data_IF_912195059545
#
_entry.id   IF_912195059545
#
_cell.length_a   1.000
_cell.length_b   1.000
_cell.length_c   1.000
_cell.angle_alpha   90.00
_cell.angle_beta   90.00
_cell.angle_gamma   90.00
#
_symmetry.space_group_name_H-M   'P 1'
#
loop_
_entity.id
_entity.type
_entity.pdbx_description
1 polymer ?
#
# COMPACT_ATOMS: atom_id res chain seq x y z
N UNK A 1 26.48 -9.60 56.60
CA UNK A 1 26.54 -8.72 55.21
C UNK A 1 27.40 -10.19 54.37
N UNK A 2 26.28 -9.96 53.49
CA UNK A 2 26.07 -11.45 52.30
C UNK A 2 27.02 -12.69 52.73
N UNK A 3 25.98 -14.08 52.62
CA UNK A 3 24.85 -14.59 51.42
C UNK A 3 25.83 -14.35 50.50
N UNK A 4 26.61 -15.71 49.81
CA UNK A 4 26.45 -17.23 49.32
C UNK A 4 25.56 -17.03 47.94
N UNK A 5 26.37 -17.91 47.33
CA UNK A 5 25.76 -19.30 46.28
C UNK A 5 25.46 -19.03 44.83
N UNK A 6 26.17 -20.08 44.01
CA UNK A 6 25.51 -20.84 42.77
C UNK A 6 25.43 -19.93 41.51
N UNK A 7 26.23 -20.30 40.30
CA UNK A 7 25.73 -21.80 39.86
C UNK A 7 24.85 -21.09 38.55
N UNK A 8 24.80 -21.49 36.91
CA UNK A 8 24.81 -21.96 36.09
C UNK A 8 24.51 -21.35 34.59
N UNK A 9 25.24 -22.11 34.25
CA UNK A 9 25.39 -22.20 32.63
C UNK A 9 24.59 -22.68 32.27
N UNK A 10 23.83 -22.35 31.69
CA UNK A 10 22.42 -22.98 30.67
C UNK A 10 22.02 -21.87 29.47
N UNK A 11 22.27 -22.06 28.38
CA UNK A 11 20.97 -22.15 27.76
C UNK A 11 20.34 -20.52 26.74
N UNK A 12 20.69 -20.43 25.21
CA UNK A 12 19.56 -19.94 24.81
C UNK A 12 19.98 -18.35 24.04
N UNK A 13 19.83 -18.16 22.76
CA UNK A 13 20.19 -17.05 22.09
C UNK A 13 19.93 -15.83 22.21
N UNK A 14 19.87 -14.67 22.59
CA UNK A 14 19.96 -13.59 22.39
C UNK A 14 21.20 -13.03 21.59
N UNK A 15 20.65 -12.38 20.19
CA UNK A 15 19.88 -11.57 19.61
C UNK A 15 20.40 -10.06 18.99
N UNK A 16 20.07 -10.28 17.42
CA UNK A 16 21.12 -9.43 17.21
C UNK A 16 21.38 -8.17 17.04
N UNK A 17 22.60 -7.66 17.27
CA UNK A 17 23.35 -5.86 17.42
C UNK A 17 21.81 -4.65 17.27
N UNK A 18 21.30 -3.99 18.13
CA UNK A 18 20.57 -2.91 17.70
C UNK A 18 22.25 -2.30 17.32
N UNK A 19 22.06 -1.52 16.68
CA UNK A 19 23.37 -0.65 15.75
C UNK A 19 23.31 0.92 16.52
N UNK A 20 23.53 1.30 17.44
CA UNK A 20 24.41 2.65 17.19
C UNK A 20 23.30 4.08 17.06
N UNK A 21 23.13 4.41 18.00
CA UNK A 21 22.10 6.04 18.11
C UNK A 21 23.10 6.81 18.74
N UNK A 22 24.22 7.06 17.58
CA UNK A 22 25.06 8.54 17.60
C UNK A 22 25.94 8.89 16.68
N UNK A 23 25.22 10.35 16.00
CA UNK A 23 25.69 10.61 14.85
C UNK A 23 25.07 12.11 14.99
N UNK A 24 25.20 13.25 15.69
CA UNK A 24 24.74 14.39 15.12
C UNK A 24 23.41 14.82 15.83
N UNK A 25 23.29 16.52 16.24
CA UNK A 25 21.93 16.65 17.09
C UNK A 25 20.76 17.80 16.08
N UNK A 26 20.11 16.74 15.91
CA UNK A 26 18.83 17.94 15.35
C UNK A 26 18.75 19.10 16.57
N UNK A 27 18.99 20.04 16.66
CA UNK A 27 18.82 21.06 17.41
C UNK A 27 17.70 20.86 18.11
N UNK A 28 18.14 21.48 19.68
CA UNK A 28 17.31 21.14 20.92
C UNK A 28 16.04 22.43 20.49
N UNK A 29 15.64 23.26 19.88
CA UNK A 29 15.15 24.11 19.62
C UNK A 29 14.30 23.61 18.62
N UNK A 30 14.06 22.48 17.75
CA UNK A 30 13.87 22.24 16.52
C UNK A 30 13.60 20.80 16.96
N UNK A 31 13.64 20.12 18.30
CA UNK A 31 13.18 18.92 18.81
C UNK A 31 12.14 19.30 19.82
N UNK A 32 12.62 20.50 20.55
CA UNK A 32 11.55 20.98 21.66
C UNK A 32 9.96 21.74 20.91
N UNK A 33 10.42 22.30 19.53
CA UNK A 33 9.00 22.68 18.75
C UNK A 33 8.77 21.43 18.16
N UNK A 34 9.43 20.33 17.49
CA UNK A 34 8.91 19.38 17.29
C UNK A 34 8.04 18.15 18.20
N UNK A 35 8.18 18.47 19.53
CA UNK A 35 7.82 17.69 20.68
C UNK A 35 6.39 18.19 21.41
N UNK A 36 6.22 19.39 21.03
CA UNK A 36 5.45 19.95 21.17
C UNK A 36 4.27 20.03 20.09
N UNK A 37 4.63 19.64 18.69
CA UNK A 37 3.07 20.03 17.59
C UNK A 37 3.46 18.13 17.67
N UNK A 38 4.23 17.38 17.70
CA UNK A 38 4.60 15.68 17.49
C UNK A 38 2.76 14.93 18.40
N UNK A 39 2.66 15.75 19.83
CA UNK A 39 1.67 14.97 20.38
C UNK A 39 0.47 15.67 20.07
N UNK A 40 0.58 16.83 19.46
CA UNK A 40 -0.87 17.30 18.88
C UNK A 40 -1.43 16.83 17.66
N UNK A 41 -0.27 16.06 16.86
CA UNK A 41 -0.68 14.94 15.49
C UNK A 41 -1.27 13.49 15.87
N UNK A 42 -3.08 13.79 16.33
CA UNK A 42 -3.87 12.74 16.38
C UNK A 42 -4.66 13.02 15.26
N UNK A 43 -3.83 11.77 14.06
CA UNK A 43 -5.01 11.12 12.32
C UNK A 43 -3.90 12.43 11.86
N UNK A 44 -2.89 11.87 10.30
CA UNK A 44 -2.83 13.02 9.67
C UNK A 44 -4.22 13.04 9.15
N UNK A 45 -5.18 14.17 9.03
CA UNK A 45 -6.57 14.07 8.75
C UNK A 45 -6.39 14.40 6.85
N UNK A 46 -6.65 13.42 6.30
CA UNK A 46 -6.87 13.37 4.79
C UNK A 46 -7.41 14.54 4.22
N UNK A 47 -7.97 15.66 4.90
CA UNK A 47 -8.42 17.01 4.55
C UNK A 47 -7.40 17.56 4.12
N UNK A 48 -5.79 17.87 5.11
CA UNK A 48 -5.12 18.87 4.74
C UNK A 48 -3.77 18.39 3.64
N UNK A 49 -3.98 16.80 3.37
CA UNK A 49 -3.22 16.37 2.25
C UNK A 49 -3.44 17.37 0.52
N UNK A 50 -3.16 17.67 0.14
CA UNK A 50 -3.64 17.84 -1.50
C UNK A 50 -4.28 16.89 -2.51
N UNK A 51 -4.62 15.83 -1.37
CA UNK A 51 -5.44 14.68 -1.85
C UNK A 51 -7.02 15.20 -2.12
N UNK A 52 -7.89 15.21 -3.09
CA UNK A 52 -9.00 15.71 -3.23
C UNK A 52 -9.59 15.28 -2.54
N UNK A 53 -10.62 16.33 -1.72
CA UNK A 53 -11.52 16.86 -0.62
C UNK A 53 -12.19 15.48 -0.96
N UNK A 54 -12.24 14.67 0.53
CA UNK A 54 -13.40 13.50 0.30
C UNK A 54 -14.33 13.85 -0.05
N UNK A 55 -15.26 14.03 0.18
CA UNK A 55 -16.49 14.33 0.21
C UNK A 55 -16.80 12.96 0.03
N UNK A 56 -17.20 12.25 1.37
CA UNK A 56 -18.10 11.44 1.85
C UNK A 56 -19.52 11.46 1.85
N UNK A 57 -20.05 11.54 0.22
CA UNK A 57 -21.29 11.73 -0.01
C UNK A 57 -21.80 10.34 -0.30
N UNK A 58 -21.01 9.05 -0.52
CA UNK A 58 -21.41 7.82 -0.36
C UNK A 58 -21.19 6.80 0.39
N UNK A 59 -22.14 5.98 0.76
CA UNK A 59 -21.62 4.48 1.74
C UNK A 59 -20.75 4.03 0.53
N UNK A 60 -19.94 2.97 1.71
CA UNK A 60 -18.72 1.98 1.11
C UNK A 60 -19.67 1.08 0.24
N UNK A 61 -20.86 0.60 0.42
CA UNK A 61 -21.70 -0.33 0.20
C UNK A 61 -22.12 0.32 -1.43
N UNK A 62 -22.39 1.48 -1.51
CA UNK A 62 -23.01 2.52 -2.68
C UNK A 62 -21.58 2.29 -3.69
N UNK A 63 -20.72 2.45 -2.86
CA UNK A 63 -19.21 2.96 -4.30
C UNK A 63 -18.98 1.47 -4.97
N UNK A 64 -19.17 -0.03 -4.01
CA UNK A 64 -18.89 -1.07 -4.64
C UNK A 64 -19.94 -1.23 -5.45
N UNK A 65 -21.29 -0.83 -5.30
CA UNK A 65 -22.68 -1.20 -6.85
C UNK A 65 -22.36 -0.08 -7.46
N UNK A 66 -22.16 0.81 -7.42
CA UNK A 66 -21.25 1.82 -8.68
C UNK A 66 -19.99 1.18 -9.54
N UNK A 67 -19.25 0.56 -8.99
CA UNK A 67 -18.20 0.35 -9.33
C UNK A 67 -18.32 -0.81 -10.50
N UNK A 68 -19.36 -1.78 -9.65
CA UNK A 68 -19.14 -2.98 -10.18
C UNK A 68 -20.52 -2.61 -11.91
N UNK A 69 -21.42 -1.53 -11.43
CA UNK A 69 -22.06 -1.08 -12.98
C UNK A 69 -21.50 -0.12 -13.50
N UNK A 70 -20.39 0.37 -13.70
CA UNK A 70 -19.12 0.91 -14.38
C UNK A 70 -18.37 -0.04 -14.93
N UNK A 71 -18.12 -0.93 -14.48
CA UNK A 71 -16.93 -2.53 -14.99
C UNK A 71 -18.16 -3.26 -16.17
N UNK A 72 -18.91 -3.48 -16.04
CA UNK A 72 -19.73 -4.64 -16.77
C UNK A 72 -20.40 -2.90 -17.95
N UNK A 73 -20.39 -2.10 -17.65
CA UNK A 73 -20.03 -0.82 -18.94
C UNK A 73 -18.81 -0.80 -20.13
N UNK A 74 -17.74 -0.58 -18.91
CA UNK A 74 -16.44 -0.88 -19.45
C UNK A 74 -16.29 -1.82 -20.22
N UNK A 75 -16.86 -3.23 -20.02
CA UNK A 75 -16.46 -4.59 -20.26
C UNK A 75 -17.30 -5.03 -21.57
N UNK A 76 -18.99 -4.11 -21.81
CA UNK A 76 -19.39 -4.28 -23.06
C UNK A 76 -18.75 -3.50 -24.01
N UNK A 77 -18.05 -2.38 -23.42
CA UNK A 77 -17.22 -1.69 -24.72
C UNK A 77 -16.11 -1.74 -25.20
N UNK A 78 -15.48 -2.79 -24.14
CA UNK A 78 -14.08 -3.34 -24.80
C UNK A 78 -14.51 -4.53 -25.26
N UNK A 79 -15.46 -5.04 -25.21
CA UNK A 79 -15.48 -6.47 -26.06
C UNK A 79 -16.13 -5.68 -27.56
N UNK A 80 -16.65 -4.79 -27.56
CA UNK A 80 -17.69 -4.51 -29.05
C UNK A 80 -16.21 -3.62 -29.83
N UNK A 81 -15.13 -3.18 -28.85
CA UNK A 81 -14.04 -2.87 -29.95
C UNK A 81 -13.77 -2.85 -31.03
N UNK A 82 -13.51 -2.89 -32.19
CA UNK A 82 -12.95 -3.70 -33.31
C UNK A 82 -11.55 -3.52 -33.34
N UNK A 83 -10.67 -2.59 -32.88
CA UNK A 83 -9.49 -1.74 -33.24
C UNK A 83 -8.66 -2.28 -31.76
N UNK A 84 -7.33 -2.27 -32.05
CA UNK A 84 -6.41 -2.29 -30.88
C UNK A 84 -6.32 -0.58 -30.24
N UNK A 85 -6.25 0.33 -31.04
CA UNK A 85 -6.23 1.75 -30.50
C UNK A 85 -7.69 2.22 -29.75
N UNK A 86 -9.08 1.07 -29.82
CA UNK A 86 -10.46 1.38 -29.51
C UNK A 86 -10.18 0.71 -27.92
N UNK A 87 -9.87 -0.38 -27.91
CA UNK A 87 -9.66 -0.67 -26.86
C UNK A 87 -8.19 -0.79 -26.11
N UNK A 88 -7.24 -0.20 -26.14
CA UNK A 88 -6.35 0.60 -25.62
C UNK A 88 -6.87 1.97 -25.38
N UNK A 89 -7.68 2.64 -25.59
CA UNK A 89 -8.61 3.67 -24.62
C UNK A 89 -9.70 3.64 -23.79
N UNK A 90 -10.38 2.29 -23.85
CA UNK A 90 -11.07 1.76 -23.19
C UNK A 90 -10.05 1.37 -21.73
N UNK A 91 -8.70 0.59 -22.29
CA UNK A 91 -8.46 0.43 -20.90
C UNK A 91 -7.59 1.26 -20.23
N UNK A 92 -7.03 2.27 -20.75
CA UNK A 92 -6.76 3.59 -20.03
C UNK A 92 -7.90 4.18 -19.76
N UNK A 93 -9.33 4.39 -20.02
CA UNK A 93 -9.96 5.11 -19.09
C UNK A 93 -10.52 4.04 -18.15
N UNK A 94 -10.65 2.86 -17.99
CA UNK A 94 -10.86 2.18 -17.14
C UNK A 94 -9.64 1.88 -15.71
N UNK A 95 -8.33 2.37 -16.46
CA UNK A 95 -7.07 2.21 -14.94
C UNK A 95 -7.32 3.80 -14.40
N UNK A 96 -7.73 5.13 -15.41
CA UNK A 96 -8.16 6.24 -14.59
C UNK A 96 -9.55 5.85 -13.67
N UNK A 97 -10.34 4.99 -14.16
CA UNK A 97 -11.56 5.06 -13.22
C UNK A 97 -11.34 3.97 -11.92
N UNK A 98 -10.53 3.07 -11.97
CA UNK A 98 -9.97 2.31 -10.55
C UNK A 98 -9.14 2.99 -9.58
N UNK A 99 -7.97 3.88 -10.50
CA UNK A 99 -7.79 5.16 -9.48
C UNK A 99 -8.46 5.61 -8.70
N UNK A 100 -9.32 6.47 -9.49
CA UNK A 100 -10.59 7.10 -8.53
C UNK A 100 -10.73 6.82 -7.46
N UNK A 101 -11.47 5.13 -7.98
CA UNK A 101 -12.59 4.77 -7.17
C UNK A 101 -11.99 3.91 -5.94
N UNK A 102 -10.56 3.80 -6.26
CA UNK A 102 -9.97 3.26 -4.84
C UNK A 102 -9.38 4.41 -3.83
N UNK A 103 -8.81 5.33 -4.28
CA UNK A 103 -8.33 6.61 -4.05
C UNK A 103 -9.52 7.84 -3.66
N UNK A 104 -11.20 7.97 -4.33
CA UNK A 104 -12.10 8.28 -3.66
C UNK A 104 -13.03 7.77 -2.97
N UNK A 105 -13.53 6.52 -3.74
CA UNK A 105 -14.53 6.01 -3.51
C UNK A 105 -13.90 4.35 -2.28
N UNK A 106 -13.65 4.14 -1.55
CA UNK A 106 -12.73 3.14 -0.90
C UNK A 106 -11.87 3.21 -0.17
N UNK A 107 -10.71 3.65 -0.30
CA UNK A 107 -9.75 3.72 0.96
C UNK A 107 -10.41 5.17 2.06
N UNK A 108 -11.20 6.02 1.74
CA UNK A 108 -11.65 7.03 2.71
C UNK A 108 -12.27 6.28 3.55
N UNK A 109 -13.07 5.13 3.78
CA UNK A 109 -13.88 4.38 4.14
C UNK A 109 -13.27 3.51 5.22
N UNK A 110 -11.98 2.83 4.85
CA UNK A 110 -10.97 2.09 5.87
C UNK A 110 -10.67 3.00 6.74
N UNK A 111 -9.74 4.03 6.24
CA UNK A 111 -8.65 5.41 7.48
C UNK A 111 -9.56 5.36 8.54
N UNK A 112 -8.87 5.24 9.39
CA UNK A 112 -9.26 4.49 10.79
C UNK A 112 -8.96 3.40 11.36
N UNK A 113 -9.48 2.41 10.27
CA UNK A 113 -9.55 0.75 10.92
C UNK A 113 -8.36 0.25 11.18
N UNK A 114 -8.62 -0.27 12.34
CA UNK A 114 -7.37 -0.69 13.51
C UNK A 114 -6.67 -1.87 12.76
N UNK A 115 -5.17 -1.86 12.97
CA UNK A 115 -4.53 -2.75 11.92
C UNK A 115 -4.39 -3.96 13.36
N UNK A 116 -4.28 -5.07 12.81
CA UNK A 116 -3.78 -5.95 13.28
C UNK A 116 -3.14 -7.19 12.09
N UNK A 117 -2.06 -7.53 13.09
CA UNK A 117 -1.00 -8.99 11.95
C UNK A 117 -2.35 -10.17 11.56
N UNK A 118 -3.48 -10.43 12.35
CA UNK A 118 -3.75 -11.40 11.95
C UNK A 118 -5.21 -10.95 11.44
N UNK A 119 -5.47 -9.73 11.17
CA UNK A 119 -6.85 -8.42 10.74
C UNK A 119 -6.97 -9.07 9.32
N UNK A 120 -8.21 -9.73 9.13
CA UNK A 120 -9.10 -9.87 7.95
C UNK A 120 -10.12 -9.14 7.36
N UNK A 121 -10.16 -8.17 8.39
CA UNK A 121 -11.95 -7.89 8.13
C UNK A 121 -12.29 -7.25 6.45
N UNK A 122 -13.29 -7.54 6.51
CA UNK A 122 -14.37 -6.93 4.81
C UNK A 122 -14.45 -5.59 4.86
N UNK A 123 -14.86 -5.16 6.18
CA UNK A 123 -15.61 -3.99 6.65
C UNK A 123 -15.22 -3.15 6.88
N UNK A 124 -14.44 -1.68 6.50
CA UNK A 124 -13.70 -0.64 7.03
C UNK A 124 -14.60 -0.19 7.78
N UNK A 125 -14.08 -0.18 9.58
CA UNK A 125 -14.03 0.29 10.72
C UNK A 125 -14.95 -1.00 11.51
N UNK A 126 -14.82 -1.26 10.78
CA UNK A 126 -15.62 -3.32 11.67
C UNK A 126 -14.00 -3.98 11.98
N UNK A 127 -14.12 -4.26 13.32
CA UNK A 127 -12.90 -5.08 13.48
C UNK A 127 -11.45 -4.48 13.02
N UNK A 128 -10.58 -5.79 12.80
CA UNK A 128 -8.93 -4.90 12.14
C UNK A 128 -8.48 -6.26 10.90
N UNK A 129 -7.66 -4.99 10.56
CA UNK A 129 -7.20 -5.27 9.27
C UNK A 129 -5.86 -5.27 8.99
N UNK A 130 -4.82 -6.31 8.71
CA UNK A 130 -3.58 -6.22 8.19
C UNK A 130 -3.58 -5.98 7.04
N UNK A 131 -1.99 -5.27 6.84
CA UNK A 131 -1.31 -4.84 5.56
C UNK A 131 -1.84 -5.44 4.36
N UNK A 132 -1.58 -6.41 3.88
CA UNK A 132 -1.83 -6.96 2.96
C UNK A 132 -3.69 -7.80 2.71
N UNK A 133 -4.19 -7.32 3.96
CA UNK A 133 -5.35 -7.76 3.92
C UNK A 133 -6.05 -7.00 3.21
N UNK A 134 -5.89 -5.45 3.95
CA UNK A 134 -6.32 -4.24 3.40
C UNK A 134 -6.22 -3.96 1.41
N UNK A 135 -4.90 -4.74 1.11
CA UNK A 135 -4.66 -3.88 -0.37
C UNK A 135 -5.62 -5.50 -1.05
N UNK A 136 -5.98 -6.46 -0.62
CA UNK A 136 -5.98 -7.54 -1.07
C UNK A 136 -7.64 -7.34 -1.20
N UNK A 137 -8.21 -6.50 -0.35
CA UNK A 137 -9.48 -6.57 -0.10
C UNK A 137 -10.44 -5.59 -1.05
N UNK A 138 -9.25 -4.15 -0.86
CA UNK A 138 -9.63 -2.83 -2.10
C UNK A 138 -9.42 -3.59 -3.28
N UNK A 139 -8.83 -4.45 -3.94
CA UNK A 139 -8.23 -5.20 -5.13
C UNK A 139 -9.75 -5.82 -5.68
N UNK A 140 -10.12 -6.11 -4.31
CA UNK A 140 -11.57 -7.27 -4.64
C UNK A 140 -13.18 -6.77 -4.71
N UNK A 141 -12.74 -5.07 -4.16
CA UNK A 141 -13.59 -4.61 -3.65
C UNK A 141 -13.67 -3.70 -4.96
N UNK A 142 -12.95 -3.10 -5.58
CA UNK A 142 -12.91 -2.07 -6.81
C UNK A 142 -13.10 -3.43 -8.36
N UNK A 143 -12.96 -4.28 -7.69
CA UNK A 143 -13.93 -5.20 -8.81
C UNK A 143 -12.85 -6.68 -9.74
N UNK A 144 -11.62 -6.35 -9.03
CA UNK A 144 -10.84 -7.67 -9.77
C UNK A 144 -11.06 -8.86 -9.48
N UNK A 145 -11.04 -9.32 -10.03
CA UNK A 145 -11.76 -11.31 -9.81
C UNK A 145 -10.47 -11.89 -9.12
N UNK A 146 -10.17 -11.86 -7.55
CA UNK A 146 -9.07 -12.32 -7.39
C UNK A 146 -8.82 -12.82 -5.73
N UNK A 147 -8.57 -14.06 -5.35
CA UNK A 147 -8.55 -14.79 -4.06
C UNK A 147 -7.69 -14.04 -3.04
N UNK A 148 -8.77 -12.81 -2.09
CA UNK A 148 -8.08 -11.89 -1.66
C UNK A 148 -7.30 -12.77 -0.35
N UNK A 149 -7.37 -14.31 0.27
CA UNK A 149 -7.42 -14.99 1.49
C UNK A 149 -5.96 -15.28 0.77
N UNK A 150 -6.12 -15.83 -0.29
CA UNK A 150 -4.76 -16.44 -0.61
C UNK A 150 -3.27 -15.37 -1.09
N UNK A 151 -4.12 -13.98 -2.04
CA UNK A 151 -3.03 -12.72 -1.99
C UNK A 151 -2.31 -12.37 -0.78
N UNK A 152 -3.81 -12.30 -0.26
CA UNK A 152 -2.96 -11.89 1.74
C UNK A 152 -1.96 -12.57 2.19
N UNK A 153 -2.16 -14.34 1.79
CA UNK A 153 -1.36 -14.84 2.63
C UNK A 153 0.09 -15.24 2.16
N UNK A 154 0.67 -13.97 0.77
CA UNK A 154 1.73 -14.60 0.47
C UNK A 154 2.65 -13.17 1.31
N UNK A 155 4.12 -13.15 0.82
CA UNK A 155 4.80 -11.98 0.91
C UNK A 155 4.92 -11.22 -0.33
N UNK A 156 5.60 -9.83 0.33
CA UNK A 156 5.21 -9.13 -0.56
C UNK A 156 5.76 -9.30 -2.14
N UNK A 157 7.16 -9.66 -2.33
CA UNK A 157 7.23 -10.51 -3.85
C UNK A 157 6.29 -11.45 -4.22
N UNK A 158 5.62 -11.71 -3.68
CA UNK A 158 4.72 -13.08 -4.26
C UNK A 158 3.45 -12.64 -4.73
N UNK A 159 2.90 -11.06 -4.08
CA UNK A 159 2.29 -10.62 -4.09
C UNK A 159 2.23 -10.06 -5.13
N UNK A 160 3.36 -8.76 -5.59
CA UNK A 160 4.08 -7.91 -6.52
C UNK A 160 3.98 -9.07 -7.67
N UNK A 161 4.61 -10.55 -8.03
CA UNK A 161 4.32 -11.25 -9.04
C UNK A 161 2.88 -11.69 -8.89
N UNK A 162 2.00 -11.69 -8.23
CA UNK A 162 0.58 -12.42 -8.38
C UNK A 162 0.01 -10.93 -9.31
N UNK A 163 0.11 -9.70 -8.98
CA UNK A 163 -0.44 -8.24 -9.53
C UNK A 163 0.10 -7.87 -10.96
N UNK A 164 1.40 -8.36 -10.86
CA UNK A 164 2.47 -7.80 -12.18
C UNK A 164 1.83 -8.77 -13.77
N UNK A 165 1.53 -9.90 -13.50
CA UNK A 165 0.79 -11.11 -14.49
C UNK A 165 1.61 -11.08 -15.29
N UNK A 166 2.24 -9.99 -16.37
CA UNK A 166 3.11 -10.56 -17.18
C UNK A 166 3.83 -9.42 -17.08
N UNK A 167 5.93 -10.17 -17.18
CA UNK A 167 6.74 -9.07 -17.23
C UNK A 167 7.24 -9.06 -15.37
N UNK A 168 8.20 -8.29 -15.02
CA UNK A 168 8.60 -8.26 -13.94
C UNK A 168 8.27 -6.78 -13.04
N UNK A 169 8.20 -6.81 -11.67
CA UNK A 169 7.90 -6.13 -10.88
C UNK A 169 9.21 -4.93 -11.21
N UNK A 170 8.30 -3.84 -10.71
CA UNK A 170 10.00 -2.83 -10.46
C UNK A 170 10.42 -3.05 -9.45
N UNK A 171 12.04 -3.06 -9.14
CA UNK A 171 12.91 -3.27 -8.04
C UNK A 171 13.44 -2.29 -7.64
N UNK A 172 13.63 -1.44 -6.58
CA UNK A 172 13.77 -0.43 -6.10
C UNK A 172 14.53 -0.78 -4.99
N UNK A 173 16.44 -0.48 -4.83
CA UNK A 173 17.10 -1.11 -4.06
C UNK A 173 18.20 0.49 -3.43
N UNK A 174 17.95 0.59 -1.90
CA UNK A 174 17.99 2.06 -1.75
C UNK A 174 19.57 1.80 -1.04
N UNK A 175 19.89 0.51 -0.85
CA UNK A 175 21.13 0.33 -0.01
C UNK A 175 22.67 0.68 -0.81
N UNK A 176 22.63 1.57 -1.85
CA UNK A 176 23.47 2.11 -2.26
C UNK A 176 23.94 3.58 -2.05
N UNK A 177 24.15 4.47 -3.04
CA UNK A 177 24.22 6.08 -3.26
C UNK A 177 23.04 6.91 -3.94
N UNK A 178 21.96 6.56 -3.05
CA UNK A 178 20.82 6.78 -4.00
C UNK A 178 20.23 8.55 -3.27
N UNK A 179 19.65 8.98 -3.97
CA UNK A 179 18.93 10.98 -3.94
C UNK A 179 18.09 10.69 -2.94
N UNK A 180 17.21 9.44 -2.47
CA UNK A 180 16.20 8.68 -1.23
C UNK A 180 15.40 8.10 -2.20
N UNK A 181 14.03 8.16 -1.47
CA UNK A 181 13.35 7.94 -2.20
C UNK A 181 11.97 7.60 -3.29
N UNK A 182 11.55 9.12 -3.26
CA UNK A 182 10.79 9.94 -3.99
C UNK A 182 11.46 9.62 -5.30
N UNK A 183 13.17 10.59 -5.34
CA UNK A 183 13.62 10.76 -6.76
C UNK A 183 13.87 9.08 -7.31
N UNK A 184 13.93 7.84 -6.57
CA UNK A 184 13.91 7.28 -7.57
C UNK A 184 12.68 6.19 -8.18
N UNK A 185 11.64 6.95 -7.34
CA UNK A 185 10.11 6.56 -7.80
C UNK A 185 9.82 7.71 -9.26
N UNK A 186 10.52 8.71 -9.00
CA UNK A 186 10.15 9.81 -10.31
C UNK A 186 11.24 9.86 -11.53
N UNK A 187 12.61 8.50 -11.56
CA UNK A 187 13.06 8.32 -12.19
C UNK A 187 12.49 7.57 -12.87
N UNK A 188 11.48 5.90 -12.42
CA UNK A 188 12.08 4.72 -12.54
C UNK A 188 10.25 4.39 -12.61
N UNK A 189 9.14 5.31 -12.47
CA UNK A 189 7.67 5.52 -12.00
C UNK A 189 7.32 6.22 -13.23
N UNK A 190 6.08 5.82 -13.85
CA UNK A 190 4.54 7.12 -14.44
C UNK A 190 3.80 7.54 -13.48
N UNK A 191 3.39 8.58 -13.23
CA UNK A 191 2.07 9.07 -12.39
C UNK A 191 1.46 7.89 -12.36
N UNK A 192 1.01 7.51 -11.17
CA UNK A 192 0.06 6.58 -11.48
C UNK A 192 -0.33 5.73 -10.09
N UNK A 193 -1.26 4.76 -9.62
CA UNK A 193 -1.02 3.88 -8.81
C UNK A 193 -0.40 2.64 -8.48
N UNK A 194 0.31 2.71 -7.44
CA UNK A 194 0.88 1.07 -7.52
C UNK A 194 1.08 -0.02 -6.29
N UNK A 195 0.90 -0.79 -6.35
CA UNK A 195 1.41 -1.69 -5.24
C UNK A 195 2.29 -1.62 -5.06
N UNK A 196 2.80 -1.48 -3.42
CA UNK A 196 4.55 -1.13 -2.97
C UNK A 196 4.23 -2.57 -2.05
N UNK A 197 5.82 -3.29 -2.20
CA UNK A 197 6.02 -4.29 -1.10
C UNK A 197 7.13 -3.46 -0.62
N UNK A 198 7.56 -3.68 0.57
CA UNK A 198 8.69 -3.22 1.18
C UNK A 198 9.56 -4.63 2.02
N UNK A 199 10.36 -4.85 1.86
CA UNK A 199 11.38 -5.74 2.40
C UNK A 199 10.61 -7.22 2.06
N UNK A 200 10.40 -7.97 3.07
CA UNK A 200 9.49 -9.31 3.30
C UNK A 200 8.76 -8.98 4.17
N UNK A 201 8.40 -8.31 4.91
CA UNK A 201 7.17 -7.93 5.96
C UNK A 201 5.68 -6.65 5.89
N UNK A 202 6.14 -6.18 4.97
CA UNK A 202 4.95 -5.10 4.70
C UNK A 202 4.66 -4.74 2.89
N UNK A 203 3.30 -4.48 3.18
CA UNK A 203 2.66 -4.00 1.91
C UNK A 203 1.79 -3.05 1.90
N UNK A 204 1.66 -2.29 0.39
CA UNK A 204 0.64 -1.41 0.56
C UNK A 204 0.21 -0.75 -0.58
N UNK A 205 -0.02 0.61 -0.59
CA UNK A 205 -0.25 1.23 -1.77
C UNK A 205 0.92 2.47 -2.01
N UNK A 206 1.10 2.27 -3.32
CA UNK A 206 2.07 4.09 -3.72
C UNK A 206 0.84 4.81 -4.45
N UNK A 207 0.92 5.81 -3.95
CA UNK A 207 0.13 7.01 -5.13
C UNK A 207 0.70 8.29 -5.71
N UNK A 208 1.60 8.35 -6.87
CA UNK A 208 2.61 9.15 -7.18
C UNK A 208 1.98 9.96 -7.98
N UNK A 209 2.00 11.45 -7.76
CA UNK A 209 1.01 11.74 -9.12
C UNK A 209 1.51 13.66 -8.51
N UNK A 210 1.83 14.31 -9.61
CA UNK A 210 2.40 15.50 -9.50
C UNK A 210 3.69 15.79 -8.89
N UNK A 211 4.61 14.78 -9.32
CA UNK A 211 5.55 14.83 -8.67
C UNK A 211 6.05 13.89 -7.17
N UNK A 212 4.16 14.34 -6.35
CA UNK A 212 4.44 14.16 -4.76
C UNK A 212 4.09 11.96 -4.80
N UNK A 213 4.74 11.68 -3.79
CA UNK A 213 4.52 10.06 -3.36
C UNK A 213 3.50 9.88 -2.16
N UNK A 214 2.48 9.48 -2.35
CA UNK A 214 1.69 9.04 -0.85
C UNK A 214 1.77 7.60 -0.39
N UNK A 215 1.98 7.03 0.71
CA UNK A 215 1.99 5.70 1.14
C UNK A 215 0.50 5.41 1.62
N UNK A 216 -0.20 4.27 1.34
CA UNK A 216 -1.50 3.78 1.53
C UNK A 216 -1.77 2.84 2.75
N UNK A 217 -1.66 2.37 3.71
CA UNK A 217 -1.34 1.67 4.22
C UNK A 217 -2.53 1.09 5.44
N UNK A 218 -2.31 -0.54 5.64
CA UNK A 218 -2.69 -0.87 7.15
C UNK A 218 -1.09 -0.61 8.11
N UNK A 219 -1.48 0.20 9.28
CA UNK A 219 -0.23 0.63 9.64
C UNK A 219 0.06 -0.08 10.99
N UNK A 220 1.23 -0.95 11.20
CA UNK A 220 1.91 -1.33 12.32
C UNK A 220 2.32 -0.41 13.33
N UNK A 221 3.01 0.85 12.39
CA UNK A 221 3.45 2.06 13.25
C UNK A 221 2.72 2.33 13.91
N UNK A 222 3.14 4.01 14.33
CA UNK A 222 2.66 4.88 15.28
C UNK A 222 1.11 4.71 15.78
N UNK A 223 0.44 4.94 14.20
CA UNK A 223 -1.17 5.08 14.41
C UNK A 223 -2.12 4.03 14.31
N UNK A 224 -0.39 2.46 13.89
CA UNK A 224 -1.99 1.72 14.37
C UNK A 224 -3.72 0.87 13.80
N UNK A 225 -3.28 1.99 12.50
CA UNK A 225 -4.67 1.84 11.72
C UNK A 225 -4.15 2.04 10.33
N UNK A 226 -5.11 1.75 9.19
CA UNK A 226 -5.83 2.50 7.83
C UNK A 226 -5.29 3.64 7.58
N UNK A 227 -3.99 4.47 7.12
CA UNK A 227 -4.05 5.60 7.06
C UNK A 227 -2.99 5.99 5.54
N UNK A 228 -3.16 7.19 5.53
CA UNK A 228 -2.35 8.15 4.06
C UNK A 228 -1.26 8.65 5.15
N UNK A 229 0.30 8.52 4.40
CA UNK A 229 1.36 9.22 4.70
C UNK A 229 1.47 10.26 3.43
N UNK A 230 2.35 10.92 3.78
CA UNK A 230 3.58 11.43 2.66
C UNK A 230 4.56 10.36 2.72
N UNK A 231 4.99 10.06 1.45
CA UNK A 231 5.90 8.70 1.69
C UNK A 231 7.53 8.97 2.29
N UNK A 232 7.80 10.21 2.30
CA UNK A 232 9.12 10.75 2.97
C UNK A 232 9.00 10.96 4.44
N UNK A 233 7.70 11.06 4.95
CA UNK A 233 7.42 11.49 6.43
C UNK A 233 6.90 10.14 7.20
N UNK A 234 6.19 8.88 6.17
CA UNK A 234 5.67 7.86 6.78
C UNK A 234 6.90 7.17 7.25
N UNK A 235 6.35 6.83 8.49
CA UNK A 235 7.18 5.98 10.06
C UNK A 235 7.83 4.74 9.51
N UNK A 236 6.99 3.70 8.82
CA UNK A 236 7.24 2.46 8.34
C UNK A 236 8.31 2.90 6.66
N UNK A 237 7.38 3.28 6.09
CA UNK A 237 8.25 3.57 4.67
C UNK A 237 9.77 3.86 4.98
N UNK A 238 10.01 4.70 5.58
CA UNK A 238 11.22 5.44 5.47
C UNK A 238 12.44 3.97 6.28
N UNK A 239 11.56 3.30 7.20
CA UNK A 239 12.37 2.26 7.52
C UNK A 239 12.99 0.91 7.14
N UNK A 240 12.56 1.24 5.35
CA UNK A 240 12.91 0.08 4.35
C UNK A 240 13.48 0.84 3.45
N UNK A 241 15.07 -0.42 2.82
CA UNK A 241 15.82 0.22 1.87
C UNK A 241 15.32 -0.34 0.65
N UNK A 242 14.42 -1.65 0.88
CA UNK A 242 14.73 -2.33 -0.75
C UNK A 242 12.88 -2.27 -0.82
N UNK A 243 12.03 -2.08 -2.38
CA UNK A 243 10.68 -1.99 -2.27
C UNK A 243 10.74 -2.86 -3.74
N UNK A 244 9.77 -3.44 -3.77
CA UNK A 244 8.76 -3.73 -4.82
C UNK A 244 7.51 -3.61 -5.36
N UNK A 245 7.45 -2.75 -6.69
CA UNK A 245 6.25 -1.97 -7.24
C UNK A 245 5.51 -2.66 -8.34
N UNK A 246 4.26 -2.52 -8.45
CA UNK A 246 3.35 -3.00 -9.27
C UNK A 246 2.58 -2.18 -9.79
N UNK A 247 2.34 -1.19 -11.02
CA UNK A 247 1.24 -0.53 -11.59
C UNK A 247 0.23 -1.44 -11.43
N UNK A 248 -0.51 -0.60 -10.97
CA UNK A 248 -2.17 -1.57 -10.60
C UNK A 248 -2.36 -0.96 -11.91
N UNK A 249 -2.81 0.42 -12.02
CA UNK A 249 -3.81 1.29 -13.30
C UNK A 249 -3.26 1.38 -14.54
N UNK A 250 -1.83 1.48 -14.76
CA UNK A 250 -0.86 1.55 -15.57
C UNK A 250 -0.75 0.11 -16.27
N UNK A 251 -0.57 -0.84 -15.38
CA UNK A 251 -0.23 -2.56 -16.40
C UNK A 251 -1.70 -2.60 -17.01
N UNK A 252 -1.20 -2.83 -18.17
CA UNK A 252 -2.41 -2.90 -19.16
C UNK A 252 -2.75 -4.65 -19.19
N UNK A 253 -2.24 -5.37 -18.69
CA UNK A 253 -2.77 -6.54 -18.50
C UNK A 253 -3.82 -6.82 -17.63
N UNK A 254 -3.46 -6.55 -16.24
CA UNK A 254 -4.30 -6.91 -15.28
C UNK A 254 -5.15 -5.72 -15.22
N UNK A 255 -5.30 -4.22 -15.57
CA UNK A 255 -6.30 -4.07 -16.09
C UNK A 255 -7.42 -4.54 -16.97
N UNK A 256 -7.06 -4.87 -18.25
CA UNK A 256 -7.49 -6.19 -18.89
C UNK A 256 -8.30 -7.31 -18.51
N UNK A 257 -7.59 -7.60 -17.54
CA UNK A 257 -8.05 -9.11 -16.61
C UNK A 257 -8.71 -8.42 -15.81
N UNK A 258 -8.89 -7.09 -14.82
CA UNK A 258 -10.22 -6.13 -14.52
C UNK A 258 -11.40 -5.74 -15.96
N UNK A 259 -11.28 -5.68 -16.71
CA UNK A 259 -12.03 -5.61 -17.64
C UNK A 259 -12.70 -6.79 -18.27
N UNK A 260 -12.40 -7.69 -18.51
CA UNK A 260 -12.62 -9.15 -18.94
C UNK A 260 -12.97 -9.83 -17.47
N UNK A 261 -13.05 -9.74 -16.38
CA UNK A 261 -13.27 -10.38 -15.15
C UNK A 261 -13.37 -11.66 -15.05
N UNK A 262 -11.41 -11.42 -15.78
CA UNK A 262 -10.64 -12.88 -15.43
C UNK A 262 -10.07 -13.04 -14.28
N UNK A 263 -9.67 -13.80 -13.83
CA UNK A 263 -9.04 -14.44 -12.55
C UNK A 263 -7.41 -14.05 -12.68
N UNK A 264 -7.52 -13.51 -11.90
CA UNK A 264 -5.71 -13.12 -11.32
C UNK A 264 -5.44 -13.91 -10.35
N UNK A 265 -4.53 -14.92 -10.92
CA UNK A 265 -4.02 -16.18 -10.56
C UNK A 265 -3.13 -15.65 -9.29
N UNK A 266 -3.37 -15.78 -8.25
CA UNK A 266 -2.21 -16.19 -7.26
C UNK A 266 -0.85 -16.67 -7.16
N UNK A 267 0.42 -16.38 -7.53
CA UNK A 267 1.41 -17.22 -7.33
C UNK A 267 1.90 -16.96 -6.03
N UNK A 268 2.25 -18.76 -5.67
CA UNK A 268 2.94 -18.83 -4.40
C UNK A 268 4.27 -18.97 -4.22
N UNK A 269 5.03 -17.84 -4.10
CA UNK A 269 6.66 -17.58 -3.63
C UNK A 269 7.25 -18.60 -3.01
N UNK A 270 7.91 -18.88 -3.25
CA UNK A 270 9.17 -19.34 -2.10
C UNK A 270 9.86 -18.39 -1.08
N UNK A 271 9.32 -17.49 -0.76
CA UNK A 271 9.80 -16.14 0.37
C UNK A 271 10.17 -17.07 1.78
#
# INVERSE_FOLDING_TARGET
MNLYFAFFLSLLPFGTLVYDLQQQPLDRQFKLKWNAAYHEYALQDSTDLPIPKLKKTASYTSSKQVIRSKQKRLQVAYQAASTLTEKNKIRKRAGIYITEELINGLFPHWYGTTWSFDGYSAIPNQGEIGCSYFVSTTLLHVGFNLNRYRLAQQGPVSEARSLVIEGSPIEIDLTGDFEGFVPEIQAHCEEGLYFIGLGHSHVGYLYYREKECYFIQSSYGKSGQVEIDYANDSDILTGFSNFVLVPITTNAVLVEAWLLGEEVLVVKGSE
#
